data_IF_155482063099
#
_entry.id   IF_155482063099
#
_cell.length_a   1.000
_cell.length_b   1.000
_cell.length_c   1.000
_cell.angle_alpha   90.00
_cell.angle_beta   90.00
_cell.angle_gamma   90.00
#
_symmetry.space_group_name_H-M   'P 1'
#
loop_
_entity.id
_entity.type
_entity.pdbx_description
1 polymer ?
#
# COMPACT_ATOMS: atom_id res chain seq x y z
N UNK A 1 -4.26 -16.98 66.60
CA UNK A 1 -5.62 -17.30 65.88
C UNK A 1 -5.86 -16.20 64.95
N UNK A 2 -5.76 -16.30 64.08
CA UNK A 2 -6.25 -15.36 63.03
C UNK A 2 -6.96 -15.89 61.96
N UNK A 3 -8.00 -15.63 61.57
CA UNK A 3 -8.39 -16.23 60.76
C UNK A 3 -8.53 -14.79 59.47
N UNK A 4 -8.35 -15.16 58.29
CA UNK A 4 -8.86 -14.78 57.06
C UNK A 4 -9.81 -13.64 57.31
N UNK A 5 -9.45 -13.24 55.66
CA UNK A 5 -9.91 -14.03 54.36
C UNK A 5 -8.82 -13.39 53.20
N UNK A 6 -8.72 -14.39 52.22
CA UNK A 6 -7.96 -13.93 50.55
C UNK A 6 -9.28 -14.08 50.12
N UNK A 7 -9.79 -12.75 49.79
CA UNK A 7 -10.03 -12.45 48.31
C UNK A 7 -9.96 -12.54 47.33
N UNK A 8 -10.27 -13.79 46.83
CA UNK A 8 -9.93 -13.93 45.88
C UNK A 8 -10.27 -12.67 44.26
N UNK A 9 -8.99 -12.22 44.21
CA UNK A 9 -9.14 -11.43 42.69
C UNK A 9 -9.81 -12.25 41.66
N UNK A 10 -11.31 -13.02 41.46
CA UNK A 10 -12.08 -13.32 40.57
C UNK A 10 -11.58 -12.20 39.38
N UNK A 11 -10.82 -12.28 38.69
CA UNK A 11 -10.76 -11.53 37.04
C UNK A 11 -12.47 -11.78 36.46
N UNK A 12 -13.49 -11.10 36.95
CA UNK A 12 -14.61 -10.55 36.06
C UNK A 12 -14.07 -10.42 34.75
N UNK A 13 -14.21 -11.25 33.76
CA UNK A 13 -13.50 -11.08 32.52
C UNK A 13 -14.94 -10.31 31.70
N UNK A 14 -15.10 -9.31 31.86
CA UNK A 14 -15.73 -8.13 30.96
C UNK A 14 -15.70 -6.89 31.52
N UNK A 15 -14.91 -6.57 32.63
CA UNK A 15 -14.92 -5.28 32.99
C UNK A 15 -13.64 -3.84 32.85
N UNK A 16 -12.83 -4.88 32.24
CA UNK A 16 -11.42 -3.77 31.97
C UNK A 16 -11.20 -3.59 31.33
N UNK A 17 -12.02 -3.96 29.84
CA UNK A 17 -11.93 -3.45 28.71
C UNK A 17 -13.11 -1.75 28.62
N UNK A 18 -13.96 -2.27 29.52
CA UNK A 18 -14.81 -0.52 29.68
C UNK A 18 -14.45 -0.20 30.67
N UNK A 19 -13.64 -0.14 31.55
CA UNK A 19 -12.64 0.50 32.45
C UNK A 19 -11.61 1.20 32.05
N UNK A 20 -11.06 0.73 30.80
CA UNK A 20 -9.99 1.15 30.12
C UNK A 20 -10.16 2.39 29.28
N UNK A 21 -11.72 2.40 28.65
CA UNK A 21 -12.23 3.35 27.97
C UNK A 21 -13.57 4.43 28.78
N UNK A 22 -13.54 3.87 29.71
CA UNK A 22 -13.90 4.79 30.59
C UNK A 22 -12.80 5.73 31.33
N UNK A 23 -11.82 4.89 31.85
CA UNK A 23 -10.73 5.56 32.56
C UNK A 23 -10.11 6.58 31.49
N UNK A 24 -9.71 6.59 29.85
CA UNK A 24 -9.32 7.04 29.14
C UNK A 24 -10.18 8.17 28.94
N UNK A 25 -11.60 8.37 28.66
CA UNK A 25 -12.22 9.39 28.96
C UNK A 25 -12.88 10.35 29.68
N UNK A 26 -12.41 9.86 31.18
CA UNK A 26 -12.78 10.27 32.21
C UNK A 26 -11.01 11.35 33.03
N UNK A 27 -10.34 10.67 32.59
CA UNK A 27 -8.93 11.35 32.50
C UNK A 27 -8.92 12.48 31.50
N UNK A 28 -8.85 12.15 30.11
CA UNK A 28 -9.17 13.22 29.25
C UNK A 28 -10.53 13.86 29.02
N UNK A 29 -10.74 14.85 30.05
CA UNK A 29 -12.39 15.71 29.90
C UNK A 29 -12.10 16.05 28.52
N UNK A 30 -13.67 15.23 27.60
CA UNK A 30 -13.91 16.05 26.45
C UNK A 30 -13.82 15.44 24.53
N UNK A 31 -12.91 14.24 25.02
CA UNK A 31 -12.38 14.09 23.40
C UNK A 31 -13.40 13.56 22.46
N UNK A 32 -12.34 13.14 21.24
CA UNK A 32 -13.48 12.27 20.42
C UNK A 32 -12.54 11.43 19.56
N UNK A 33 -12.86 10.01 19.20
CA UNK A 33 -12.16 9.11 17.96
C UNK A 33 -12.98 9.01 17.14
N UNK A 34 -12.21 8.55 15.88
CA UNK A 34 -12.51 8.09 14.68
C UNK A 34 -11.50 6.58 14.50
N UNK A 35 -12.70 5.73 15.19
CA UNK A 35 -12.10 4.92 15.07
C UNK A 35 -11.57 3.93 13.63
N UNK A 36 -10.53 3.00 13.49
CA UNK A 36 -10.98 2.52 12.53
C UNK A 36 -10.88 0.71 12.71
N UNK A 37 -12.41 0.38 11.92
CA UNK A 37 -12.88 -0.84 12.41
C UNK A 37 -12.12 -1.53 11.36
N UNK A 38 -11.92 -1.26 9.61
CA UNK A 38 -11.30 -2.25 8.75
C UNK A 38 -10.07 -1.27 8.04
N UNK A 39 -9.47 -1.52 7.18
CA UNK A 39 -8.99 -0.84 6.89
C UNK A 39 -8.62 -1.63 5.25
N UNK A 40 -8.69 -1.47 3.85
CA UNK A 40 -8.15 -2.59 3.06
C UNK A 40 -7.48 -1.56 1.68
N UNK A 41 -6.81 -2.68 0.71
CA UNK A 41 -6.38 -2.28 -0.13
C UNK A 41 -5.39 -1.17 -0.63
N UNK A 42 -4.60 -0.87 -1.68
CA UNK A 42 -3.37 -0.17 -2.13
C UNK A 42 -3.71 0.18 -3.12
N UNK A 43 -2.43 1.44 -4.06
CA UNK A 43 -2.13 1.99 -4.87
C UNK A 43 -1.48 1.51 -5.88
N UNK A 44 -1.98 1.04 -7.20
CA UNK A 44 -0.76 0.28 -8.02
C UNK A 44 -0.62 1.54 -8.66
N UNK A 45 0.24 1.93 -9.58
CA UNK A 45 0.26 3.07 -10.64
C UNK A 45 -0.43 2.27 -12.18
N UNK A 46 0.42 1.09 -12.32
CA UNK A 46 -0.17 0.21 -13.28
C UNK A 46 -1.59 -0.26 -13.18
N UNK A 47 -2.13 -0.29 -12.51
CA UNK A 47 -3.71 -0.63 -11.96
C UNK A 47 -4.57 0.21 -11.85
N UNK A 48 -4.49 1.14 -11.85
CA UNK A 48 -5.14 2.45 -11.37
C UNK A 48 -6.49 2.04 -10.69
N UNK A 49 -7.37 1.83 -11.82
CA UNK A 49 -8.82 1.64 -11.80
C UNK A 49 -8.82 0.99 -10.76
N UNK A 50 -8.79 -0.41 -10.96
CA UNK A 50 -9.03 -1.54 -9.81
C UNK A 50 -8.11 -0.99 -8.55
N UNK A 51 -6.94 -0.53 -8.29
CA UNK A 51 -6.47 0.08 -7.51
C UNK A 51 -7.22 0.96 -6.39
N UNK A 52 -8.32 0.57 -5.55
CA UNK A 52 -8.88 0.82 -4.13
C UNK A 52 -8.40 1.14 -3.00
N UNK A 53 -8.38 2.23 -2.30
CA UNK A 53 -8.30 1.72 -0.98
C UNK A 53 -9.90 1.80 -0.23
N UNK A 54 -9.70 1.56 0.96
CA UNK A 54 -11.10 1.54 1.97
C UNK A 54 -11.26 1.31 2.67
N UNK A 55 -11.58 1.73 3.75
CA UNK A 55 -12.11 1.93 5.16
C UNK A 55 -13.26 2.01 5.73
N UNK A 56 -13.75 1.08 6.74
CA UNK A 56 -14.92 1.67 8.08
C UNK A 56 -14.16 2.03 9.27
N UNK A 57 -14.72 3.64 9.13
CA UNK A 57 -14.71 4.15 10.13
C UNK A 57 -15.87 4.30 11.10
N UNK A 58 -15.48 4.27 12.28
CA UNK A 58 -16.35 4.42 13.63
C UNK A 58 -15.93 5.83 14.51
N UNK A 59 -17.13 6.63 14.53
CA UNK A 59 -16.95 7.56 15.18
C UNK A 59 -17.16 7.34 16.74
N UNK A 60 -16.40 7.79 17.82
CA UNK A 60 -16.52 7.30 19.39
C UNK A 60 -16.39 9.54 19.92
N UNK A 61 -17.83 9.34 20.74
CA UNK A 61 -17.29 10.54 21.60
C UNK A 61 -18.11 10.23 23.33
N UNK A 62 -18.05 11.05 23.79
CA UNK A 62 -18.82 10.32 25.20
C UNK A 62 -19.49 10.53 25.27
N UNK A 63 -20.87 10.41 24.22
CA UNK A 63 -22.14 10.50 24.08
C UNK A 63 -22.52 9.10 23.53
N UNK A 64 -21.27 8.18 23.20
CA UNK A 64 -21.21 6.86 22.27
C UNK A 64 -21.50 7.27 21.05
N UNK A 65 -21.01 8.51 20.49
CA UNK A 65 -20.64 8.64 19.14
C UNK A 65 -22.60 9.65 18.78
N UNK A 66 -23.52 9.87 19.81
CA UNK A 66 -24.38 10.84 19.89
C UNK A 66 -23.96 12.29 18.86
N UNK A 67 -22.83 12.40 19.41
CA UNK A 67 -22.41 13.88 19.10
C UNK A 67 -22.19 13.34 18.14
N UNK A 68 -21.63 12.89 17.02
CA UNK A 68 -21.29 12.83 15.73
C UNK A 68 -22.27 13.62 14.99
N UNK A 69 -21.90 14.27 14.02
CA UNK A 69 -22.45 15.13 12.91
C UNK A 69 -22.07 15.01 11.89
N UNK A 70 -20.56 15.18 11.61
CA UNK A 70 -20.25 14.46 10.19
C UNK A 70 -18.43 14.13 10.03
N UNK A 71 -18.37 13.44 9.13
CA UNK A 71 -16.57 13.25 8.83
C UNK A 71 -16.32 14.14 7.08
N UNK A 72 -15.87 14.97 7.16
CA UNK A 72 -14.93 15.32 6.53
C UNK A 72 -14.01 14.61 6.12
N UNK A 73 -13.95 14.58 4.41
CA UNK A 73 -12.51 13.69 3.96
C UNK A 73 -12.15 14.21 3.08
N UNK A 74 -10.79 14.72 3.35
CA UNK A 74 -10.18 15.39 2.75
C UNK A 74 -9.14 14.41 1.76
N UNK A 75 -8.57 14.85 0.59
CA UNK A 75 -7.10 14.12 -0.61
C UNK A 75 -6.85 15.18 -0.44
N UNK A 76 -4.95 14.73 -0.52
CA UNK A 76 -4.08 15.26 -0.94
C UNK A 76 -2.61 14.09 -1.68
N UNK A 77 -2.21 15.09 -2.55
CA UNK A 77 -0.84 14.39 -3.15
C UNK A 77 0.02 15.08 -2.24
N UNK A 78 0.96 14.85 -1.53
CA UNK A 78 2.38 14.39 -1.07
C UNK A 78 1.71 15.79 0.61
N UNK A 79 0.80 15.46 0.75
CA UNK A 79 0.10 16.21 2.05
C UNK A 79 0.11 17.85 1.87
N UNK A 80 0.31 18.33 1.19
CA UNK A 80 -0.07 20.19 0.69
C UNK A 80 -1.35 20.19 -0.63
N UNK A 81 -1.69 21.37 0.04
CA UNK A 81 -3.21 21.85 -1.00
C UNK A 81 -4.25 20.33 -0.99
N UNK A 82 -4.65 20.23 0.27
CA UNK A 82 -5.99 18.98 0.53
C UNK A 82 -7.26 19.79 -0.38
N UNK A 83 -8.01 18.69 -1.36
CA UNK A 83 -8.83 18.69 -1.54
C UNK A 83 -10.54 18.38 -0.95
N UNK A 84 -11.53 19.08 -0.39
CA UNK A 84 -12.73 17.99 0.28
C UNK A 84 -13.00 17.23 -1.00
N UNK A 85 -12.95 15.81 -0.65
CA UNK A 85 -13.25 15.02 -1.74
C UNK A 85 -14.97 14.41 -1.08
N UNK A 86 -14.92 14.56 0.15
CA UNK A 86 -16.67 13.81 0.45
C UNK A 86 -17.15 14.02 1.87
N UNK A 87 -18.02 14.50 2.19
CA UNK A 87 -18.86 15.21 3.95
C UNK A 87 -19.65 13.73 3.77
N UNK A 88 -19.24 13.04 4.90
CA UNK A 88 -20.28 12.12 5.18
C UNK A 88 -21.01 12.62 6.56
N UNK A 89 -22.14 12.62 6.48
CA UNK A 89 -23.18 13.21 7.29
C UNK A 89 -23.61 11.82 8.95
N UNK A 90 -23.91 12.29 9.98
CA UNK A 90 -24.15 11.34 10.53
C UNK A 90 -26.03 10.59 10.17
N UNK A 91 -26.89 10.93 8.63
CA UNK A 91 -27.76 10.44 8.31
C UNK A 91 -27.32 9.56 7.53
N UNK A 92 -26.01 9.70 7.08
CA UNK A 92 -25.85 8.65 5.94
C UNK A 92 -24.75 7.29 6.46
N UNK A 93 -24.71 7.59 7.89
CA UNK A 93 -23.97 6.44 8.62
C UNK A 93 -24.81 5.34 8.63
N UNK A 94 -24.75 4.14 9.53
CA UNK A 94 -25.14 3.24 10.03
C UNK A 94 -24.81 2.89 11.44
N UNK A 95 -25.93 2.41 11.88
CA UNK A 95 -25.16 1.47 13.58
C UNK A 95 -24.65 0.45 13.45
N UNK A 96 -23.45 0.64 14.02
CA UNK A 96 -22.74 -0.65 14.27
C UNK A 96 -23.11 -1.85 15.08
N UNK A 97 -21.86 -2.60 15.17
CA UNK A 97 -22.40 -4.18 16.13
C UNK A 97 -22.91 -3.62 17.70
N UNK A 98 -22.21 -2.51 18.21
CA UNK A 98 -22.29 -2.09 19.61
C UNK A 98 -23.14 -0.34 19.66
N UNK A 99 -24.00 0.11 18.63
CA UNK A 99 -24.37 1.04 18.47
C UNK A 99 -24.02 1.88 18.40
N UNK A 100 -22.55 1.90 17.81
CA UNK A 100 -21.93 3.41 17.45
C UNK A 100 -21.95 3.70 16.04
N UNK A 101 -21.81 5.04 15.42
CA UNK A 101 -22.17 4.86 13.97
C UNK A 101 -21.07 4.42 13.31
N UNK A 102 -21.66 4.08 11.88
CA UNK A 102 -19.80 3.61 11.33
C UNK A 102 -20.23 4.38 9.83
N UNK A 103 -19.17 4.16 9.03
CA UNK A 103 -18.97 4.78 7.84
C UNK A 103 -18.29 3.90 6.91
N UNK A 104 -18.82 3.73 5.68
CA UNK A 104 -17.51 2.89 4.42
C UNK A 104 -17.11 4.28 3.70
N UNK A 105 -16.18 4.36 3.21
CA UNK A 105 -15.13 5.41 2.40
C UNK A 105 -14.27 4.42 1.63
N UNK A 106 -14.65 4.55 0.12
CA UNK A 106 -13.73 3.91 -1.23
C UNK A 106 -13.13 5.06 -1.66
N UNK A 107 -12.36 4.57 -2.36
CA UNK A 107 -11.60 5.78 -3.47
C UNK A 107 -10.55 5.14 -4.50
N UNK A 108 -10.92 5.11 -5.61
CA UNK A 108 -10.13 4.49 -6.75
C UNK A 108 -9.03 5.30 -6.54
N UNK A 109 -7.86 5.00 -7.30
CA UNK A 109 -6.41 5.90 -7.29
C UNK A 109 -6.56 6.64 -8.56
N UNK A 110 -7.57 6.52 -9.68
CA UNK A 110 -7.96 7.47 -10.82
C UNK A 110 -8.89 8.64 -10.21
N UNK A 111 -9.77 8.08 -9.01
CA UNK A 111 -10.83 9.12 -8.72
C UNK A 111 -9.61 10.20 -7.87
N UNK A 112 -8.92 9.67 -6.56
CA UNK A 112 -7.92 10.53 -6.29
C UNK A 112 -6.83 11.30 -6.81
N UNK A 113 -6.33 10.83 -8.25
CA UNK A 113 -5.69 11.64 -8.51
C UNK A 113 -6.57 12.98 -9.46
N UNK A 114 -7.94 12.53 -10.17
CA UNK A 114 -8.65 14.03 -10.56
C UNK A 114 -9.11 14.73 -9.57
N UNK A 115 -9.06 14.20 -8.48
CA UNK A 115 -9.25 15.25 -7.38
C UNK A 115 -8.03 16.21 -7.14
N UNK A 116 -6.86 15.72 -7.11
CA UNK A 116 -5.53 16.22 -6.22
C UNK A 116 -4.52 16.43 -7.75
N UNK A 117 -5.18 16.64 -8.87
CA UNK A 117 -4.64 17.20 -10.08
C UNK A 117 -3.14 16.73 -10.32
N UNK A 118 -3.40 14.91 -10.36
CA UNK A 118 -2.38 14.11 -11.36
C UNK A 118 -1.66 13.41 -9.81
N UNK A 119 -1.46 12.21 -10.28
CA UNK A 119 -0.35 11.75 -9.47
C UNK A 119 1.11 10.96 -10.51
N UNK A 120 2.15 10.67 -10.00
CA UNK A 120 3.06 9.99 -10.08
C UNK A 120 3.22 8.75 -9.54
N UNK A 121 3.79 7.54 -10.04
CA UNK A 121 4.34 6.39 -9.33
C UNK A 121 5.41 6.74 -8.12
N UNK A 122 5.12 6.79 -6.91
CA UNK A 122 6.10 6.63 -6.04
C UNK A 122 5.23 7.56 -5.22
N UNK A 123 4.15 8.59 -5.41
CA UNK A 123 3.61 9.70 -4.80
C UNK A 123 2.59 9.19 -3.76
N UNK A 124 2.96 9.78 -2.41
CA UNK A 124 1.34 9.04 -1.74
C UNK A 124 0.39 10.29 -1.88
N UNK A 125 -0.30 9.42 -1.63
CA UNK A 125 -1.74 10.04 -1.56
C UNK A 125 -2.20 9.65 0.00
N UNK A 126 -3.29 11.20 0.42
CA UNK A 126 -3.26 11.43 1.62
C UNK A 126 -4.62 11.50 2.12
N UNK A 127 -4.85 10.57 2.81
CA UNK A 127 -6.77 10.92 3.08
C UNK A 127 -6.76 11.02 4.60
N UNK A 128 -7.18 12.38 4.30
CA UNK A 128 -6.99 12.70 6.05
C UNK A 128 -8.62 13.30 6.43
N UNK A 129 -9.07 12.65 7.72
CA UNK A 129 -10.35 13.09 8.10
C UNK A 129 -10.27 14.01 9.08
N UNK A 130 -11.93 14.60 9.15
CA UNK A 130 -12.13 16.35 10.54
C UNK A 130 -13.38 15.27 10.89
N UNK A 131 -13.52 14.54 12.03
CA UNK A 131 -14.55 14.54 12.38
C UNK A 131 -15.62 15.80 13.58
N UNK A 132 -16.21 16.02 12.87
CA UNK A 132 -17.08 17.24 13.13
C UNK A 132 -18.12 16.96 14.48
N UNK A 133 -18.38 17.25 15.75
CA UNK A 133 -19.62 16.91 16.47
C UNK A 133 -20.93 18.48 16.54
N UNK A 134 -21.52 18.30 17.07
CA UNK A 134 -22.74 18.87 16.44
C UNK A 134 -22.84 19.85 18.00
N UNK A 135 -21.75 19.68 18.64
CA UNK A 135 -21.86 20.76 19.66
C UNK A 135 -20.49 21.63 19.16
N UNK A 136 -20.24 21.51 17.93
CA UNK A 136 -19.01 22.61 17.24
C UNK A 136 -17.62 22.53 17.48
N UNK A 137 -17.61 21.20 17.90
CA UNK A 137 -15.86 20.69 18.15
C UNK A 137 -15.51 20.04 16.88
N UNK A 138 -14.13 20.22 16.29
CA UNK A 138 -13.77 19.46 15.27
C UNK A 138 -12.70 18.81 15.96
N UNK A 139 -12.43 17.51 15.28
CA UNK A 139 -11.06 16.80 15.94
C UNK A 139 -10.36 16.39 14.51
N UNK A 140 -8.81 16.05 14.39
CA UNK A 140 -8.62 15.83 13.23
C UNK A 140 -7.18 15.24 13.48
N UNK A 141 -5.85 15.20 12.82
CA UNK A 141 -4.42 14.62 13.10
C UNK A 141 -3.98 15.27 14.00
N UNK A 142 -4.44 16.53 13.93
CA UNK A 142 -3.45 17.63 15.12
C UNK A 142 -4.43 16.99 16.63
N UNK A 143 -5.41 16.40 16.88
CA UNK A 143 -6.20 15.97 18.24
C UNK A 143 -5.58 14.68 18.39
N UNK A 144 -4.40 14.04 17.95
CA UNK A 144 -4.22 12.65 18.15
C UNK A 144 -3.44 13.16 19.11
N UNK A 145 -3.60 12.98 20.35
CA UNK A 145 -2.97 12.34 21.42
C UNK A 145 -2.04 10.81 21.72
N UNK A 146 -0.94 10.43 21.92
CA UNK A 146 -0.02 9.25 22.00
C UNK A 146 -0.87 8.03 22.58
N UNK A 147 -2.00 8.23 23.25
CA UNK A 147 -2.80 6.92 23.22
C UNK A 147 -4.02 6.59 22.73
N UNK A 148 -4.47 7.61 21.70
CA UNK A 148 -5.17 7.75 20.46
C UNK A 148 -4.91 6.74 19.22
N UNK A 149 -3.66 7.02 19.24
CA UNK A 149 -3.08 5.82 18.13
C UNK A 149 -2.65 4.53 18.48
N UNK A 150 -3.14 3.92 19.59
CA UNK A 150 -2.97 2.82 20.27
C UNK A 150 -3.89 1.49 19.90
N UNK A 151 -4.05 0.40 20.37
CA UNK A 151 -4.84 -1.00 20.01
C UNK A 151 -6.05 -0.44 19.69
N UNK A 152 -6.92 0.29 20.73
CA UNK A 152 -8.24 -0.06 20.79
C UNK A 152 -8.96 1.31 19.99
N UNK A 153 -8.28 2.60 19.72
CA UNK A 153 -9.00 3.44 19.16
C UNK A 153 -8.45 4.03 17.74
N UNK A 154 -7.08 3.21 17.02
CA UNK A 154 -6.43 3.33 15.96
C UNK A 154 -7.21 4.29 14.95
N UNK A 155 -7.19 5.57 15.57
CA UNK A 155 -7.31 7.02 14.94
C UNK A 155 -6.59 7.27 14.68
N UNK A 156 -6.50 7.20 13.80
CA UNK A 156 -4.50 8.26 13.26
C UNK A 156 -5.27 9.28 12.23
N UNK A 157 -6.60 9.84 12.45
CA UNK A 157 -7.15 10.68 11.33
C UNK A 157 -6.70 10.76 9.84
N UNK A 158 -6.06 9.95 9.35
CA UNK A 158 -4.69 9.70 8.54
C UNK A 158 -4.56 8.58 7.61
N UNK A 159 -4.37 8.41 6.72
CA UNK A 159 -4.03 7.36 5.85
C UNK A 159 -3.18 7.94 4.56
N UNK A 160 -2.16 7.28 4.72
CA UNK A 160 -0.90 7.38 3.82
C UNK A 160 -0.65 6.02 3.01
N UNK A 161 -1.07 6.22 1.45
CA UNK A 161 -1.28 5.61 0.42
C UNK A 161 0.14 6.00 -0.61
N UNK A 162 0.86 5.16 -0.64
CA UNK A 162 1.86 5.30 -1.41
C UNK A 162 1.65 4.50 -3.04
N UNK A 163 1.69 5.31 -3.84
CA UNK A 163 1.43 4.38 -5.17
C UNK A 163 2.80 3.28 -5.76
N UNK A 164 2.27 2.42 -5.03
CA UNK A 164 3.61 1.69 -5.85
C UNK A 164 3.68 0.99 -7.16
N UNK A 165 4.89 1.43 -7.69
CA UNK A 165 4.75 1.06 -9.36
C UNK A 165 5.31 -0.53 -9.95
N UNK A 166 4.27 -1.81 -9.38
CA UNK A 166 4.40 -3.17 -9.55
C UNK A 166 4.09 -3.42 -10.57
N UNK A 167 4.35 -4.33 -11.64
CA UNK A 167 4.25 -4.71 -12.60
C UNK A 167 4.05 -6.46 -12.17
N UNK A 168 3.10 -7.37 -12.32
CA UNK A 168 2.83 -8.40 -12.06
C UNK A 168 3.68 -9.04 -12.96
N UNK A 169 4.21 -10.81 -12.54
CA UNK A 169 4.23 -11.50 -13.07
C UNK A 169 3.83 -11.89 -14.56
N UNK A 170 4.27 -11.33 -15.94
CA UNK A 170 2.84 -12.12 -17.20
C UNK A 170 3.27 -11.19 -18.42
N UNK A 171 2.65 -11.04 -19.14
CA UNK A 171 2.52 -10.23 -19.81
C UNK A 171 1.68 -9.03 -19.77
N UNK A 172 2.56 -7.75 -19.50
CA UNK A 172 1.24 -6.83 -18.85
C UNK A 172 1.76 -5.53 -19.58
N UNK A 173 1.00 -3.98 -20.21
CA UNK A 173 1.21 -3.16 -20.61
C UNK A 173 2.50 -2.64 -20.52
N UNK A 174 3.28 -2.47 -21.95
CA UNK A 174 4.08 -1.94 -21.92
C UNK A 174 4.97 -0.67 -21.21
N UNK A 175 5.39 -0.56 -20.79
CA UNK A 175 6.10 0.33 -20.22
C UNK A 175 7.58 1.16 -20.81
N UNK A 176 7.22 2.04 -21.65
CA UNK A 176 8.36 2.12 -22.46
C UNK A 176 9.98 2.61 -21.54
N UNK A 177 10.76 2.01 -22.51
CA UNK A 177 12.25 2.14 -21.61
C UNK A 177 13.27 1.40 -22.28
N UNK A 178 14.75 1.58 -21.62
CA UNK A 178 16.03 0.57 -21.61
C UNK A 178 15.89 -0.33 -20.54
N UNK A 179 15.71 -1.86 -21.13
CA UNK A 179 15.72 -2.89 -19.99
C UNK A 179 17.17 -3.45 -20.18
N UNK A 180 18.34 -3.10 -19.28
CA UNK A 180 19.31 -3.84 -19.09
C UNK A 180 19.49 -5.16 -18.47
N UNK A 181 19.65 -6.31 -18.84
CA UNK A 181 19.89 -7.39 -17.93
C UNK A 181 21.46 -7.51 -17.45
N UNK A 182 21.45 -7.60 -16.28
CA UNK A 182 22.94 -8.28 -15.80
C UNK A 182 22.78 -9.40 -15.26
N UNK A 183 23.40 -10.26 -15.78
CA UNK A 183 23.39 -11.74 -16.10
C UNK A 183 24.81 -12.09 -15.09
N UNK A 184 24.54 -12.99 -14.86
CA UNK A 184 26.02 -13.82 -13.85
C UNK A 184 25.92 -15.29 -13.67
N UNK A 185 27.13 -15.60 -14.28
CA UNK A 185 27.76 -17.03 -13.73
C UNK A 185 28.71 -17.40 -12.81
N UNK A 186 28.46 -18.34 -11.86
CA UNK A 186 29.48 -18.53 -10.80
C UNK A 186 30.56 -19.00 -11.36
N UNK A 187 30.34 -20.21 -12.60
CA UNK A 187 31.41 -21.47 -12.60
C UNK A 187 32.62 -20.45 -13.96
N UNK A 188 31.48 -19.83 -15.09
CA UNK A 188 32.26 -18.95 -16.55
C UNK A 188 32.42 -19.33 -17.11
N UNK A 189 31.25 -20.78 -16.99
CA UNK A 189 31.38 -21.26 -19.03
C UNK A 189 29.98 -21.09 -19.79
N UNK A 190 29.55 -20.56 -18.85
CA UNK A 190 27.97 -19.66 -19.97
C UNK A 190 27.02 -20.43 -18.88
N UNK A 191 25.56 -20.08 -19.51
CA UNK A 191 24.54 -20.34 -18.86
C UNK A 191 24.05 -21.80 -19.48
N UNK A 192 24.66 -22.69 -20.30
CA UNK A 192 24.25 -24.09 -20.30
C UNK A 192 22.96 -24.23 -20.94
N UNK A 193 22.38 -23.50 -21.77
CA UNK A 193 21.00 -23.55 -22.45
C UNK A 193 19.97 -22.42 -21.77
N UNK A 194 19.84 -22.22 -20.26
CA UNK A 194 19.55 -21.13 -19.84
C UNK A 194 19.23 -19.72 -20.41
N UNK A 195 18.24 -19.04 -20.16
CA UNK A 195 17.95 -17.82 -21.14
C UNK A 195 16.71 -17.06 -20.03
N UNK A 196 17.16 -15.63 -20.36
CA UNK A 196 16.44 -14.73 -19.86
C UNK A 196 15.66 -13.96 -21.59
N UNK A 197 14.42 -13.96 -21.16
CA UNK A 197 13.98 -13.87 -22.88
C UNK A 197 12.75 -12.97 -22.58
N UNK A 198 13.16 -11.41 -23.38
CA UNK A 198 11.23 -10.53 -23.15
C UNK A 198 11.09 -10.79 -24.12
N UNK A 199 9.72 -10.76 -23.57
CA UNK A 199 8.69 -10.78 -24.86
C UNK A 199 7.97 -9.31 -25.12
N UNK A 200 7.91 -8.86 -26.41
CA UNK A 200 7.79 -7.35 -26.75
C UNK A 200 6.91 -7.63 -27.53
N UNK A 201 5.27 -7.39 -27.54
CA UNK A 201 4.26 -6.95 -28.38
C UNK A 201 3.90 -9.04 -29.04
N UNK A 202 4.48 -10.06 -28.00
CA UNK A 202 4.15 -11.52 -28.36
C UNK A 202 5.97 -11.67 -28.96
N UNK A 203 6.49 -11.09 -29.77
CA UNK A 203 8.06 -11.41 -30.09
C UNK A 203 8.71 -11.71 -28.96
N UNK A 204 9.56 -12.65 -29.33
CA UNK A 204 10.39 -13.35 -28.08
C UNK A 204 11.91 -13.05 -28.05
N UNK A 205 12.93 -12.29 -28.04
CA UNK A 205 14.24 -11.54 -27.39
C UNK A 205 14.59 -13.10 -26.48
N UNK A 206 15.51 -13.72 -26.44
CA UNK A 206 16.15 -14.83 -25.79
C UNK A 206 17.77 -13.80 -25.31
N UNK A 207 17.92 -13.92 -23.96
CA UNK A 207 19.56 -14.06 -24.19
C UNK A 207 20.07 -14.94 -23.24
N UNK A 208 21.39 -15.56 -23.64
CA UNK A 208 21.91 -16.37 -23.11
C UNK A 208 23.63 -16.35 -23.59
N UNK A 209 24.30 -16.77 -22.76
CA UNK A 209 25.68 -16.82 -23.34
C UNK A 209 26.68 -18.19 -22.85
N UNK A 210 27.03 -18.21 -23.55
CA UNK A 210 28.16 -19.78 -23.79
C UNK A 210 29.50 -18.95 -22.89
N UNK A 211 29.88 -18.93 -22.66
CA UNK A 211 30.70 -18.42 -21.87
C UNK A 211 31.34 -16.93 -21.67
N UNK A 212 32.01 -16.92 -19.87
CA UNK A 212 32.39 -16.00 -18.98
C UNK A 212 31.32 -16.09 -17.48
N UNK A 213 31.42 -15.12 -16.67
CA UNK A 213 31.56 -15.22 -15.60
C UNK A 213 30.24 -14.12 -15.41
N UNK A 214 29.79 -13.25 -16.45
CA UNK A 214 28.71 -12.37 -16.54
C UNK A 214 28.43 -12.06 -18.30
N UNK A 215 27.73 -11.34 -18.02
CA UNK A 215 27.12 -10.72 -19.48
C UNK A 215 25.67 -9.73 -19.24
N UNK A 216 26.32 -8.94 -19.91
CA UNK A 216 24.45 -7.42 -20.23
C UNK A 216 24.28 -7.45 -21.21
N UNK A 217 23.05 -7.64 -21.14
CA UNK A 217 22.32 -7.31 -22.86
C UNK A 217 21.32 -6.55 -22.56
N UNK A 218 20.70 -5.35 -23.43
CA UNK A 218 19.98 -4.46 -23.28
C UNK A 218 18.81 -4.57 -24.65
N UNK A 219 17.47 -4.40 -23.98
CA UNK A 219 16.65 -4.57 -24.78
C UNK A 219 15.86 -3.36 -24.62
N UNK A 220 15.12 -2.83 -26.07
CA UNK A 220 14.34 -1.28 -25.56
C UNK A 220 12.97 -1.93 -26.11
N UNK A 221 12.14 -1.85 -25.18
CA UNK A 221 10.58 -1.45 -25.31
C UNK A 221 10.37 -0.12 -25.73
N UNK A 222 9.87 -0.42 -26.81
CA UNK A 222 9.49 0.68 -27.72
C UNK A 222 8.63 2.20 -27.30
N UNK A 223 8.46 3.11 -27.56
CA UNK A 223 6.78 4.09 -26.75
C UNK A 223 5.91 3.43 -27.43
N UNK A 224 5.58 2.80 -28.47
CA UNK A 224 4.42 2.44 -29.19
C UNK A 224 4.15 0.94 -29.04
N UNK A 225 5.29 0.42 -27.79
CA UNK A 225 4.58 -1.05 -28.03
C UNK A 225 3.17 -1.55 -26.78
N UNK A 226 2.97 -2.12 -27.49
CA UNK A 226 1.59 -2.43 -26.16
C UNK A 226 1.88 -3.42 -24.97
N UNK A 227 2.58 -4.59 -24.96
CA UNK A 227 2.50 -5.19 -24.14
C UNK A 227 3.97 -5.60 -24.06
N UNK A 228 4.93 -6.28 -22.99
CA UNK A 228 5.73 -6.32 -22.64
C UNK A 228 6.13 -7.65 -21.42
N UNK A 229 7.00 -8.76 -21.11
CA UNK A 229 7.42 -9.33 -20.01
C UNK A 229 8.20 -10.10 -20.06
N UNK A 230 8.72 -10.13 -19.04
CA UNK A 230 10.54 -10.73 -18.41
C UNK A 230 10.05 -12.93 -18.39
N UNK A 231 10.87 -13.22 -18.55
CA UNK A 231 10.68 -14.58 -18.04
C UNK A 231 11.97 -15.15 -18.30
N UNK A 232 12.42 -16.26 -17.25
CA UNK A 232 13.57 -17.07 -16.83
C UNK A 232 13.22 -18.30 -17.73
N UNK A 233 14.04 -18.66 -18.47
CA UNK A 233 13.79 -20.23 -19.01
C UNK A 233 15.21 -21.14 -18.60
N UNK A 234 14.78 -22.50 -17.99
CA UNK A 234 16.04 -23.25 -17.25
C UNK A 234 16.68 -23.87 -18.45
N UNK A 235 18.04 -23.73 -17.68
CA UNK A 235 18.81 -24.60 -18.75
C UNK A 235 19.45 -26.06 -18.00
N UNK A 236 20.82 -26.26 -18.36
CA UNK A 236 21.19 -27.07 -17.36
C UNK A 236 22.11 -26.22 -16.48
N UNK A 237 22.45 -26.66 -15.21
CA UNK A 237 23.23 -26.03 -14.26
C UNK A 237 22.71 -24.65 -13.41
N UNK A 238 21.13 -24.41 -13.71
CA UNK A 238 20.61 -23.00 -13.10
C UNK A 238 21.31 -22.46 -11.64
N UNK A 239 21.86 -23.50 -11.12
CA UNK A 239 21.87 -23.05 -9.77
C UNK A 239 23.50 -22.30 -9.74
N UNK A 240 24.28 -22.00 -11.04
CA UNK A 240 25.25 -21.30 -11.47
C UNK A 240 24.84 -19.63 -11.59
N UNK A 241 23.24 -19.49 -11.95
CA UNK A 241 22.78 -18.37 -13.05
C UNK A 241 21.91 -17.92 -11.73
N UNK A 242 22.57 -16.46 -11.87
CA UNK A 242 21.59 -15.28 -11.63
C UNK A 242 21.27 -14.16 -12.18
N UNK A 243 20.34 -13.15 -12.30
CA UNK A 243 20.17 -11.98 -12.62
C UNK A 243 19.75 -10.98 -12.21
N UNK A 244 19.58 -9.75 -13.10
CA UNK A 244 18.83 -8.61 -12.13
C UNK A 244 18.49 -7.89 -13.52
N UNK A 245 17.28 -6.78 -13.28
CA UNK A 245 17.35 -6.23 -14.66
C UNK A 245 16.89 -4.65 -13.96
N UNK A 246 18.22 -3.88 -14.94
CA UNK A 246 18.25 -2.13 -14.64
C UNK A 246 17.14 -1.50 -15.61
N UNK A 247 15.99 -0.73 -15.19
CA UNK A 247 15.50 0.16 -16.52
C UNK A 247 16.01 1.64 -16.55
N UNK A 248 16.05 2.17 -17.77
CA UNK A 248 15.77 3.08 -17.61
C UNK A 248 15.15 3.92 -18.62
N UNK A 249 15.10 5.05 -18.86
CA UNK A 249 14.07 5.93 -19.50
C UNK A 249 14.89 5.76 -21.27
N UNK A 250 14.01 5.89 -22.22
CA UNK A 250 14.35 5.85 -23.53
C UNK A 250 15.32 6.60 -23.58
N UNK A 251 15.23 7.80 -23.08
CA UNK A 251 16.44 9.08 -23.10
C UNK A 251 17.95 8.31 -22.01
N UNK A 252 17.80 7.76 -21.58
CA UNK A 252 18.97 6.41 -20.66
C UNK A 252 18.81 7.69 -19.43
N UNK A 253 17.78 8.47 -19.05
CA UNK A 253 17.23 9.13 -17.61
C UNK A 253 16.53 8.08 -16.45
N UNK A 254 16.73 8.82 -15.66
CA UNK A 254 16.30 7.87 -14.62
C UNK A 254 15.85 6.25 -14.79
N UNK A 255 17.12 5.83 -13.94
CA UNK A 255 17.93 4.54 -14.17
C UNK A 255 17.26 3.86 -12.90
N UNK A 256 16.87 3.03 -12.27
CA UNK A 256 16.16 1.98 -10.98
C UNK A 256 16.02 0.40 -11.62
N UNK A 257 16.20 0.13 -10.28
CA UNK A 257 16.41 -1.84 -10.57
C UNK A 257 15.12 -2.34 -10.61
N UNK A 258 14.67 -2.73 -11.82
CA UNK A 258 13.33 -2.94 -12.26
C UNK A 258 13.43 -4.46 -11.55
N UNK A 259 14.24 -5.51 -11.70
CA UNK A 259 14.19 -6.79 -10.93
C UNK A 259 15.46 -6.80 -9.95
N UNK A 260 15.79 -7.01 -8.75
CA UNK A 260 16.53 -6.87 -8.13
C UNK A 260 17.24 -8.49 -8.53
N UNK A 261 18.44 -8.63 -8.32
CA UNK A 261 18.85 -10.12 -7.87
C UNK A 261 17.77 -11.31 -7.71
N UNK A 262 17.87 -12.01 -8.69
CA UNK A 262 16.57 -13.32 -8.67
C UNK A 262 17.55 -14.28 -7.34
N UNK A 263 19.03 -14.34 -7.36
CA UNK A 263 19.57 -15.65 -6.60
C UNK A 263 19.81 -17.09 -7.46
N UNK A 264 20.48 -17.42 -7.23
CA UNK A 264 20.75 -18.84 -7.76
C UNK A 264 19.59 -19.85 -8.37
N UNK A 265 20.05 -20.55 -9.16
CA UNK A 265 18.61 -21.33 -9.36
C UNK A 265 17.38 -20.20 -9.75
N UNK A 266 17.21 -19.82 -10.32
CA UNK A 266 16.48 -18.72 -10.92
C UNK A 266 14.83 -19.60 -11.37
N UNK A 267 13.69 -19.30 -10.45
CA UNK A 267 12.84 -19.75 -11.05
C UNK A 267 11.72 -19.45 -12.55
N UNK A 268 11.79 -20.62 -13.07
CA UNK A 268 10.90 -20.73 -14.14
C UNK A 268 10.05 -20.11 -14.41
N UNK A 269 9.56 -18.93 -15.34
CA UNK A 269 8.35 -18.14 -15.53
C UNK A 269 8.80 -16.87 -15.46
N UNK A 270 8.01 -16.15 -15.65
CA UNK A 270 8.11 -14.64 -15.99
C UNK A 270 7.98 -14.10 -14.38
N UNK A 271 8.84 -12.97 -14.52
CA UNK A 271 8.95 -11.80 -13.28
C UNK A 271 8.13 -11.06 -13.23
N UNK A 272 7.63 -10.46 -11.92
CA UNK A 272 7.40 -9.55 -11.16
C UNK A 272 7.94 -7.90 -11.85
N UNK A 273 8.05 -6.72 -12.38
CA UNK A 273 8.76 -5.60 -12.56
C UNK A 273 8.44 -4.35 -11.23
N UNK A 274 9.47 -3.84 -10.77
CA UNK A 274 9.39 -2.28 -10.42
C UNK A 274 9.79 -1.29 -11.47
N UNK A 275 8.88 -0.66 -11.94
CA UNK A 275 9.47 0.61 -12.31
C UNK A 275 8.71 1.79 -12.51
N UNK A 276 9.11 3.12 -11.43
CA UNK A 276 7.91 4.14 -11.41
C UNK A 276 8.67 5.16 -12.86
N UNK A 277 7.66 5.88 -13.43
CA UNK A 277 8.43 6.79 -14.43
C UNK A 277 8.26 8.43 -13.71
#
# INVERSE_FOLDING_TARGET
MAFSCSEDFSSDEYGGYEMLTDYMLKEYQVGAALRTITEAGSYRFFDAANSIWSATLEPHDHESGGLTESVDWYVSNGGSNEVLARTVTRSEMYDGPVGLPRMDISMSLTEAGGLVGGYAGGNTIIHRMVLNLTDGRSFSTESVSGSLTQSYFKSPFQYRKTITCFMDAGIVSAVPGLYTINATDSWGDGWNGASVVAVIDGVEYATSFNGGASYTQTWTVPAGASTMGFKFVSGSWDSEVDFNIVYSKLDGSNSQTALPNVGASPAVGFYALSVCQ
#
